data_IF_497083854097
#
_entry.id   IF_497083854097
#
_cell.length_a   1.000
_cell.length_b   1.000
_cell.length_c   1.000
_cell.angle_alpha   90.00
_cell.angle_beta   90.00
_cell.angle_gamma   90.00
#
_symmetry.space_group_name_H-M   'P 1'
#
loop_
_entity.id
_entity.type
_entity.pdbx_description
1 polymer ?
#
# COMPACT_ATOMS: atom_id res chain seq x y z
N UNK A 1 -59.87 55.96 -11.73
CA UNK A 1 -60.09 54.52 -11.84
C UNK A 1 -58.83 53.54 -12.25
N UNK A 2 -58.55 52.42 -11.39
CA UNK A 2 -56.98 52.50 -11.29
C UNK A 2 -56.62 51.01 -11.32
N UNK A 3 -55.04 51.07 -11.96
CA UNK A 3 -54.28 49.91 -11.75
C UNK A 3 -54.00 49.43 -13.22
N UNK A 4 -52.60 49.40 -13.25
CA UNK A 4 -51.97 48.09 -12.73
C UNK A 4 -52.02 46.90 -13.70
N UNK A 5 -50.60 46.49 -14.09
CA UNK A 5 -49.54 45.80 -14.04
C UNK A 5 -48.52 45.32 -15.12
N UNK A 6 -47.09 45.12 -14.78
CA UNK A 6 -45.81 44.73 -15.68
C UNK A 6 -46.05 43.65 -16.00
N UNK A 7 -44.41 42.96 -17.10
CA UNK A 7 -45.04 42.11 -18.17
C UNK A 7 -44.52 40.91 -17.62
N UNK A 8 -45.68 39.59 -18.46
CA UNK A 8 -45.22 38.41 -17.96
C UNK A 8 -43.64 37.80 -17.73
N UNK A 9 -43.50 37.08 -17.01
CA UNK A 9 -42.53 36.38 -17.10
C UNK A 9 -42.41 34.94 -17.54
N UNK A 10 -41.28 35.00 -18.04
CA UNK A 10 -40.80 33.57 -18.61
C UNK A 10 -40.62 32.39 -17.72
N UNK A 11 -41.38 31.44 -17.71
CA UNK A 11 -41.44 30.33 -16.79
C UNK A 11 -39.91 29.59 -17.50
N UNK A 12 -39.63 29.56 -16.50
CA UNK A 12 -38.30 28.88 -16.37
C UNK A 12 -38.07 27.43 -16.07
N UNK A 13 -38.13 26.20 -16.99
CA UNK A 13 -38.14 25.33 -16.53
C UNK A 13 -37.24 24.94 -15.21
N UNK A 14 -37.50 24.54 -14.28
CA UNK A 14 -36.97 23.59 -13.25
C UNK A 14 -36.83 22.27 -13.46
N UNK A 15 -35.49 21.85 -14.04
CA UNK A 15 -35.63 20.14 -14.25
C UNK A 15 -35.25 20.05 -12.93
N UNK A 16 -35.90 19.47 -12.10
CA UNK A 16 -35.54 18.98 -11.00
C UNK A 16 -34.58 17.39 -11.38
N UNK A 17 -33.06 17.56 -11.45
CA UNK A 17 -32.16 16.40 -11.25
C UNK A 17 -32.37 16.14 -9.89
N UNK A 18 -33.42 14.61 -10.20
CA UNK A 18 -33.14 13.66 -9.53
C UNK A 18 -31.66 13.33 -9.09
N UNK A 19 -30.94 13.55 -8.01
CA UNK A 19 -30.04 12.26 -7.39
C UNK A 19 -30.33 11.05 -7.70
N UNK A 20 -29.38 10.19 -9.20
CA UNK A 20 -29.70 8.86 -9.17
C UNK A 20 -29.64 8.18 -7.88
N UNK A 21 -30.16 7.46 -7.76
CA UNK A 21 -29.98 6.68 -6.06
C UNK A 21 -28.76 5.90 -6.30
N UNK A 22 -28.72 5.48 -5.06
CA UNK A 22 -26.80 4.64 -5.03
C UNK A 22 -27.44 3.31 -5.81
N UNK A 23 -26.49 2.68 -6.57
CA UNK A 23 -26.32 0.97 -6.59
C UNK A 23 -26.50 0.30 -5.63
N UNK A 24 -27.53 -0.53 -6.04
CA UNK A 24 -27.59 -1.44 -5.01
C UNK A 24 -26.46 -2.22 -4.52
N UNK A 25 -26.12 -1.85 -3.08
CA UNK A 25 -25.13 -2.27 -2.14
C UNK A 25 -25.36 -3.92 -2.66
N UNK A 26 -23.96 -4.58 -2.99
CA UNK A 26 -24.24 -5.85 -3.90
C UNK A 26 -23.90 -6.78 -2.09
N UNK A 27 -24.61 -7.39 -1.44
CA UNK A 27 -25.02 -7.79 -0.29
C UNK A 27 -24.22 -9.04 0.16
N UNK A 28 -23.19 -9.50 -1.20
CA UNK A 28 -22.28 -10.74 -1.67
C UNK A 28 -20.94 -10.39 -1.30
N UNK A 29 -20.59 -8.87 -1.50
CA UNK A 29 -19.28 -8.57 -1.59
C UNK A 29 -18.56 -8.61 -0.44
N UNK A 30 -17.31 -9.59 -0.76
CA UNK A 30 -16.22 -10.01 -0.05
C UNK A 30 -15.27 -8.53 0.28
N UNK A 31 -14.98 -8.24 1.46
CA UNK A 31 -13.98 -6.84 1.36
C UNK A 31 -13.20 -7.30 0.42
N UNK A 32 -11.72 -6.39 0.04
CA UNK A 32 -10.64 -5.89 -0.47
C UNK A 32 -9.75 -6.86 0.18
N UNK A 33 -9.18 -8.61 -0.34
CA UNK A 33 -7.86 -9.05 0.87
C UNK A 33 -7.01 -9.62 -0.35
N UNK A 34 -5.73 -9.87 -0.13
CA UNK A 34 -5.11 -10.63 -0.34
C UNK A 34 -4.24 -11.32 0.72
N UNK A 35 -4.10 -12.87 -0.07
CA UNK A 35 -3.31 -13.87 1.00
C UNK A 35 -2.26 -14.23 -0.06
N UNK A 36 -1.11 -14.53 0.55
CA UNK A 36 -0.06 -14.94 0.27
C UNK A 36 0.21 -17.02 0.45
N UNK A 37 1.06 -17.04 0.39
CA UNK A 37 1.08 -18.70 0.25
C UNK A 37 1.94 -19.21 1.14
N UNK A 38 2.39 -18.11 2.05
CA UNK A 38 3.13 -18.21 3.45
C UNK A 38 2.57 -17.37 4.49
N UNK A 39 2.24 -18.09 5.93
CA UNK A 39 1.52 -17.21 6.94
C UNK A 39 2.30 -15.87 7.15
N UNK A 40 1.50 -15.06 7.90
CA UNK A 40 2.47 -13.69 8.28
C UNK A 40 3.09 -13.79 8.83
N UNK A 41 4.36 -13.01 8.86
CA UNK A 41 5.41 -12.41 8.97
C UNK A 41 6.49 -13.86 8.87
N UNK A 42 6.40 -14.65 8.68
CA UNK A 42 6.96 -16.08 7.87
C UNK A 42 8.44 -16.00 7.52
N UNK A 43 9.35 -16.24 8.19
CA UNK A 43 10.80 -16.49 7.27
C UNK A 43 11.21 -17.76 6.52
N UNK A 44 11.77 -17.23 5.34
CA UNK A 44 12.17 -18.21 4.44
C UNK A 44 14.10 -17.71 4.55
N UNK A 45 14.40 -19.26 5.18
CA UNK A 45 16.05 -19.39 5.21
C UNK A 45 16.00 -19.45 3.84
N UNK A 46 17.35 -19.18 3.11
CA UNK A 46 18.19 -19.61 2.12
C UNK A 46 19.38 -19.13 2.27
N UNK A 47 20.48 -20.59 1.65
CA UNK A 47 21.57 -20.58 1.82
C UNK A 47 22.25 -19.95 0.61
N UNK A 48 23.87 -19.04 0.80
CA UNK A 48 24.45 -18.54 0.22
C UNK A 48 24.43 -19.18 -1.62
N UNK A 49 24.36 -18.19 -2.29
CA UNK A 49 24.32 -18.90 -3.67
C UNK A 49 24.69 -17.37 -4.78
N UNK A 50 24.40 -17.83 -6.16
CA UNK A 50 24.91 -16.81 -7.21
C UNK A 50 23.84 -16.18 -7.62
N UNK A 51 22.93 -16.68 -7.61
CA UNK A 51 21.40 -16.03 -7.49
C UNK A 51 19.93 -16.41 -6.72
N UNK A 52 19.15 -15.79 -6.24
CA UNK A 52 18.13 -15.89 -5.30
C UNK A 52 16.69 -15.53 -6.12
N UNK A 53 15.77 -16.58 -6.54
CA UNK A 53 14.80 -15.87 -6.70
C UNK A 53 13.82 -16.77 -5.71
N UNK A 54 12.50 -16.06 -5.69
CA UNK A 54 11.70 -16.66 -4.65
C UNK A 54 10.04 -16.23 -5.85
N UNK A 55 9.01 -17.34 -5.57
CA UNK A 55 7.72 -17.60 -6.41
C UNK A 55 7.30 -16.77 -5.20
N UNK A 56 5.94 -15.60 -5.64
CA UNK A 56 5.41 -15.10 -5.10
C UNK A 56 3.97 -15.41 -5.38
N UNK A 57 3.46 -16.23 -4.54
CA UNK A 57 1.83 -17.20 -4.99
C UNK A 57 0.46 -16.45 -3.86
N UNK A 58 -0.26 -16.34 -4.47
CA UNK A 58 -1.27 -15.97 -3.31
C UNK A 58 -2.95 -16.16 -4.03
N UNK A 59 -3.54 -15.48 -3.33
CA UNK A 59 -5.12 -15.46 -3.94
C UNK A 59 -5.60 -13.66 -3.19
N UNK A 60 -6.31 -12.98 -4.64
CA UNK A 60 -6.38 -11.78 -4.62
C UNK A 60 -7.96 -11.49 -4.68
N UNK A 61 -9.10 -10.72 -4.19
CA UNK A 61 -10.68 -11.27 -4.38
C UNK A 61 -11.01 -9.82 -3.93
N UNK A 62 -12.09 -9.58 -4.27
CA UNK A 62 -12.62 -7.74 -4.53
C UNK A 62 -13.99 -8.25 -5.04
N UNK A 63 -14.86 -7.28 -4.86
CA UNK A 63 -16.21 -6.83 -5.22
C UNK A 63 -16.13 -6.12 -6.21
N UNK A 64 -14.85 -5.43 -7.11
CA UNK A 64 -14.77 -4.88 -7.96
C UNK A 64 -13.75 -5.42 -8.55
N UNK A 65 -13.36 -4.87 -9.71
CA UNK A 65 -12.18 -5.17 -11.16
C UNK A 65 -10.76 -4.94 -9.80
N UNK A 66 -9.58 -5.66 -9.69
CA UNK A 66 -8.37 -5.20 -9.64
C UNK A 66 -7.98 -5.17 -10.74
N UNK A 67 -6.93 -3.84 -9.88
CA UNK A 67 -6.22 -3.04 -10.82
C UNK A 67 -4.69 -3.58 -10.77
N UNK A 68 -3.85 -3.56 -11.66
CA UNK A 68 -2.55 -4.15 -11.32
C UNK A 68 -1.94 -4.33 -10.34
N UNK A 69 -1.33 -5.94 -9.98
CA UNK A 69 -0.93 -6.05 -8.28
C UNK A 69 0.86 -5.38 -8.57
N UNK A 70 0.95 -4.84 -7.02
CA UNK A 70 2.31 -4.42 -6.96
C UNK A 70 2.44 -6.11 -5.68
N UNK A 71 4.25 -6.22 -5.91
CA UNK A 71 4.90 -7.05 -5.17
C UNK A 71 5.91 -5.79 -4.93
N UNK A 72 5.70 -5.48 -3.48
CA UNK A 72 6.86 -4.66 -2.73
C UNK A 72 7.73 -5.60 -2.61
N UNK A 73 8.63 -4.95 -2.54
CA UNK A 73 10.07 -6.03 -2.39
C UNK A 73 11.43 -4.88 -1.60
N UNK A 74 11.52 -4.63 -0.77
CA UNK A 74 12.34 -4.17 0.33
C UNK A 74 11.77 -2.15 0.26
N UNK A 75 10.16 -2.02 0.29
CA UNK A 75 9.49 -1.22 -0.12
C UNK A 75 9.46 -0.53 -1.21
N UNK A 76 9.87 -1.09 -2.14
CA UNK A 76 9.95 -0.59 -3.92
C UNK A 76 8.99 -1.48 -4.39
N UNK A 77 7.91 -0.98 -5.06
CA UNK A 77 6.94 -1.79 -5.93
C UNK A 77 7.32 -2.13 -7.33
N UNK A 78 6.98 -3.59 -7.58
CA UNK A 78 7.33 -4.10 -8.70
C UNK A 78 5.66 -4.25 -9.36
N UNK A 79 5.39 -3.46 -10.24
CA UNK A 79 3.84 -3.63 -11.06
C UNK A 79 3.92 -4.58 -11.77
N UNK A 80 2.50 -5.22 -11.91
CA UNK A 80 2.68 -6.81 -12.48
C UNK A 80 0.74 -6.53 -12.80
N UNK A 81 0.33 -7.24 -14.09
CA UNK A 81 -0.74 -7.52 -14.58
C UNK A 81 -1.58 -7.85 -13.25
N UNK A 82 -2.76 -7.46 -13.56
CA UNK A 82 -4.16 -7.48 -12.69
C UNK A 82 -4.37 -9.01 -12.11
N UNK A 83 -4.97 -9.57 -11.46
CA UNK A 83 -5.06 -10.93 -10.86
C UNK A 83 -6.07 -12.25 -11.31
N UNK A 84 -5.97 -11.85 -12.55
CA UNK A 84 -6.87 -12.37 -13.72
C UNK A 84 -8.50 -11.58 -13.75
N UNK A 85 -8.99 -10.97 -12.78
CA UNK A 85 -10.27 -10.68 -12.32
C UNK A 85 -11.14 -11.67 -13.21
N UNK A 86 -10.66 -12.77 -12.51
CA UNK A 86 -12.20 -13.87 -12.94
C UNK A 86 -13.43 -13.75 -12.11
N UNK A 87 -14.52 -13.74 -12.72
CA UNK A 87 -15.79 -13.70 -12.37
C UNK A 87 -15.69 -14.67 -11.03
N UNK A 88 -16.18 -14.51 -9.63
CA UNK A 88 -16.16 -15.40 -8.57
C UNK A 88 -18.01 -15.87 -8.52
N UNK A 89 -18.16 -17.23 -7.94
CA UNK A 89 -19.35 -17.51 -7.57
C UNK A 89 -20.41 -17.03 -6.94
N UNK A 90 -19.36 -15.73 -6.39
CA UNK A 90 -20.69 -14.01 -5.69
C UNK A 90 -20.27 -13.29 -5.87
N UNK A 91 -20.38 -13.04 -7.68
CA UNK A 91 -20.06 -12.28 -8.38
C UNK A 91 -19.54 -10.71 -8.20
N UNK A 92 -18.26 -10.98 -7.17
CA UNK A 92 -17.14 -10.27 -7.33
C UNK A 92 -15.81 -10.88 -8.07
N UNK A 93 -14.46 -10.19 -8.01
CA UNK A 93 -14.17 -10.58 -8.85
C UNK A 93 -12.24 -11.17 -8.25
N UNK A 94 -11.88 -12.04 -8.45
CA UNK A 94 -10.79 -12.53 -8.25
C UNK A 94 -9.76 -12.97 -9.29
N UNK A 95 -8.69 -13.80 -8.50
CA UNK A 95 -7.73 -14.97 -9.23
C UNK A 95 -6.39 -15.05 -8.72
N UNK A 96 -5.75 -16.37 -8.61
CA UNK A 96 -4.52 -16.38 -8.36
C UNK A 96 -3.58 -15.91 -8.52
N UNK A 97 -2.72 -15.33 -7.94
CA UNK A 97 -1.61 -14.60 -7.98
C UNK A 97 -0.25 -15.47 -7.82
N UNK A 98 0.67 -15.38 -9.29
CA UNK A 98 2.02 -16.07 -9.31
C UNK A 98 3.12 -15.30 -9.77
N UNK A 99 4.16 -14.64 -8.88
CA UNK A 99 5.33 -14.10 -9.63
C UNK A 99 6.70 -13.94 -9.19
N UNK A 100 7.72 -14.47 -10.08
CA UNK A 100 8.88 -14.42 -9.80
C UNK A 100 9.61 -13.26 -9.53
N UNK A 101 10.64 -12.98 -8.20
CA UNK A 101 11.23 -11.93 -7.53
C UNK A 101 12.85 -12.66 -7.56
N UNK A 102 13.36 -11.50 -8.12
CA UNK A 102 14.70 -11.65 -8.18
C UNK A 102 15.31 -11.04 -7.03
N UNK A 103 16.07 -11.68 -5.98
CA UNK A 103 16.62 -11.13 -4.60
C UNK A 103 18.49 -10.84 -4.73
N UNK A 104 18.96 -9.70 -4.57
CA UNK A 104 20.65 -9.44 -3.93
C UNK A 104 20.70 -9.72 -2.72
N UNK A 105 19.71 -9.95 -1.71
CA UNK A 105 20.21 -10.29 -0.66
C UNK A 105 19.07 -10.39 0.19
N UNK A 106 19.41 -11.08 2.13
CA UNK A 106 18.06 -10.38 3.29
C UNK A 106 16.81 -9.61 2.51
N UNK A 107 15.65 -9.84 2.22
CA UNK A 107 14.96 -8.93 1.86
C UNK A 107 13.41 -9.06 2.95
N UNK A 108 12.00 -8.34 2.68
CA UNK A 108 11.07 -8.94 3.20
C UNK A 108 10.58 -8.70 1.50
N UNK A 109 9.21 -9.57 1.72
CA UNK A 109 8.12 -9.29 0.50
C UNK A 109 6.60 -9.01 0.98
N UNK A 110 5.98 -8.01 0.43
CA UNK A 110 4.62 -8.04 0.28
C UNK A 110 3.80 -7.88 -0.73
N UNK A 111 2.40 -8.16 -1.04
CA UNK A 111 1.72 -7.82 -2.44
C UNK A 111 0.47 -6.94 -1.94
N UNK A 112 0.34 -5.99 -2.49
CA UNK A 112 -0.79 -4.92 -2.76
C UNK A 112 -1.71 -5.37 -3.72
N UNK A 113 -2.76 -5.00 -3.64
CA UNK A 113 -3.82 -4.62 -4.70
C UNK A 113 -4.03 -3.99 -4.58
N UNK A 114 -5.16 -3.35 -5.67
CA UNK A 114 -6.23 -2.11 -5.62
C UNK A 114 -7.30 -1.90 -6.66
N UNK A 115 -8.66 -1.45 -5.74
CA UNK A 115 -9.74 -1.78 -6.94
C UNK A 115 -9.79 -0.83 -7.56
N UNK A 116 -10.08 -1.16 -8.89
CA UNK A 116 -10.81 -0.37 -9.81
C UNK A 116 -12.08 0.41 -9.33
N UNK A 117 -12.40 1.44 -9.18
CA UNK A 117 -13.74 2.00 -8.82
C UNK A 117 -14.19 2.91 -9.75
N UNK A 118 -15.54 3.11 -9.83
CA UNK A 118 -16.26 4.44 -10.54
C UNK A 118 -16.28 5.42 -9.56
N UNK A 119 -16.01 5.52 -8.44
CA UNK A 119 -16.08 6.66 -8.00
C UNK A 119 -14.36 7.20 -7.85
N UNK A 120 -13.33 6.89 -8.49
CA UNK A 120 -12.49 6.82 -8.02
C UNK A 120 -11.56 7.11 -6.84
N UNK A 121 -12.19 6.50 -5.81
CA UNK A 121 -11.52 6.77 -4.76
C UNK A 121 -10.75 5.30 -4.85
N UNK A 122 -9.48 5.41 -4.07
CA UNK A 122 -8.72 4.58 -3.95
C UNK A 122 -9.02 3.29 -2.57
N UNK A 123 -9.21 2.39 -2.68
CA UNK A 123 -9.39 1.04 -2.17
C UNK A 123 -8.36 -0.10 -1.99
N UNK A 124 -7.32 -0.14 -1.68
CA UNK A 124 -6.50 -1.16 -1.10
C UNK A 124 -6.02 -2.09 -0.20
N UNK A 125 -5.70 -3.54 -0.56
CA UNK A 125 -5.49 -4.46 0.32
C UNK A 125 -3.67 -4.89 0.25
N UNK A 126 -3.63 -5.17 1.47
CA UNK A 126 -1.77 -5.64 1.13
C UNK A 126 -1.83 -6.85 2.12
N UNK A 127 -0.33 -8.10 2.33
CA UNK A 127 -0.55 -9.22 2.77
C UNK A 127 0.16 -7.93 4.10
N UNK A 128 0.28 -9.23 5.13
CA UNK A 128 1.80 -9.02 5.75
C UNK A 128 3.04 -9.45 5.36
N UNK A 129 3.67 -8.74 5.81
CA UNK A 129 5.68 -9.35 5.02
C UNK A 129 5.91 -10.62 5.30
N UNK A 130 6.70 -10.91 4.35
CA UNK A 130 7.24 -12.39 4.48
C UNK A 130 8.76 -12.14 3.94
N UNK A 131 9.57 -12.88 4.92
CA UNK A 131 11.09 -12.50 5.27
C UNK A 131 11.42 -13.43 4.31
N UNK A 132 12.84 -13.03 3.84
CA UNK A 132 13.73 -13.99 3.30
C UNK A 132 15.25 -13.70 3.63
N UNK A 133 15.12 -14.20 4.46
CA UNK A 133 16.56 -14.49 5.11
C UNK A 133 17.99 -15.19 3.92
N UNK A 134 18.66 -14.92 3.90
CA UNK A 134 20.00 -15.02 2.78
C UNK A 134 20.78 -15.36 3.67
N UNK A 135 21.72 -16.03 4.23
CA UNK A 135 23.40 -16.70 5.00
C UNK A 135 24.34 -15.52 3.94
N UNK A 136 25.19 -14.86 4.59
CA UNK A 136 26.30 -13.88 4.18
C UNK A 136 25.75 -12.74 3.46
N UNK A 137 24.29 -12.44 3.62
CA UNK A 137 23.62 -11.44 2.14
C UNK A 137 22.47 -10.71 3.49
N UNK A 138 22.86 -9.93 4.55
CA UNK A 138 21.94 -9.17 4.98
C UNK A 138 21.30 -8.11 4.73
N UNK A 139 20.25 -7.39 4.40
CA UNK A 139 19.66 -6.80 4.06
C UNK A 139 20.49 -5.12 4.05
N UNK A 140 20.38 -5.02 2.89
CA UNK A 140 21.57 -3.44 2.47
C UNK A 140 20.28 -2.64 2.55
N UNK A 141 19.95 -1.38 3.47
CA UNK A 141 19.31 -0.12 2.79
C UNK A 141 19.46 0.85 2.01
N UNK A 142 18.91 1.58 1.68
CA UNK A 142 19.11 2.46 0.88
C UNK A 142 19.73 3.50 1.16
N UNK A 143 20.12 4.01 0.57
CA UNK A 143 21.36 5.55 1.10
C UNK A 143 20.28 6.75 1.57
N UNK A 144 19.05 6.94 0.74
CA UNK A 144 17.52 7.81 0.82
C UNK A 144 16.82 7.25 2.15
N UNK A 145 16.59 5.93 2.26
CA UNK A 145 15.88 5.76 3.46
C UNK A 145 16.50 5.97 4.29
N UNK A 146 17.89 5.95 4.47
CA UNK A 146 18.23 6.04 6.13
C UNK A 146 18.83 7.22 6.02
N UNK A 147 19.36 8.48 4.88
CA UNK A 147 19.28 9.75 5.47
C UNK A 147 17.90 10.54 5.49
N UNK A 148 16.83 10.00 5.01
CA UNK A 148 15.55 10.45 5.60
C UNK A 148 14.99 10.14 6.99
N UNK A 149 15.86 8.78 8.10
CA UNK A 149 15.31 8.81 8.91
C UNK A 149 16.45 10.00 10.27
N UNK A 150 17.19 9.73 9.33
CA UNK A 150 18.59 10.87 10.28
C UNK A 150 18.66 12.11 9.83
N UNK A 151 17.55 12.94 8.58
CA UNK A 151 16.90 13.91 9.32
C UNK A 151 15.63 14.12 9.63
N UNK A 152 14.76 13.13 9.42
CA UNK A 152 13.60 13.17 10.85
C UNK A 152 13.72 13.24 11.90
N UNK A 153 15.03 12.22 12.67
CA UNK A 153 15.17 12.36 13.88
C UNK A 153 16.23 13.50 14.68
N UNK A 154 16.95 14.19 13.79
CA UNK A 154 17.34 15.40 13.81
C UNK A 154 16.72 16.78 14.01
N UNK A 155 15.00 16.66 13.27
CA UNK A 155 13.99 17.34 13.38
C UNK A 155 13.18 17.35 14.76
N UNK A 156 13.39 15.74 14.52
CA UNK A 156 12.37 15.39 16.25
C UNK A 156 13.40 16.01 17.14
N UNK A 157 14.28 16.36 17.53
CA UNK A 157 15.54 16.58 18.64
C UNK A 157 14.87 17.74 18.27
N UNK A 158 15.37 18.27 17.61
CA UNK A 158 14.69 20.06 17.68
C UNK A 158 13.12 20.10 18.14
N UNK A 159 12.22 19.98 17.76
CA UNK A 159 11.26 19.76 17.81
C UNK A 159 10.84 19.61 19.47
N UNK A 160 11.33 18.53 19.93
CA UNK A 160 10.86 18.08 21.35
C UNK A 160 11.95 18.61 22.05
N UNK A 161 13.57 18.59 22.10
CA UNK A 161 14.20 19.35 22.71
C UNK A 161 13.50 19.91 24.08
N UNK A 162 12.76 21.28 23.72
CA UNK A 162 12.34 22.09 25.16
C UNK A 162 11.62 21.04 26.04
N UNK A 163 10.32 20.07 25.73
CA UNK A 163 9.53 19.23 26.07
C UNK A 163 10.21 18.55 26.71
N UNK A 164 10.97 17.21 26.18
CA UNK A 164 11.43 15.80 26.87
C UNK A 164 12.43 16.45 27.83
N UNK A 165 12.16 14.99 28.48
CA UNK A 165 12.90 14.79 30.09
C UNK A 165 14.46 14.30 29.26
N UNK A 166 15.31 14.58 29.93
CA UNK A 166 16.94 14.19 29.79
C UNK A 166 16.67 12.98 29.13
N UNK A 167 16.23 11.51 29.49
CA UNK A 167 15.60 10.06 29.26
C UNK A 167 15.86 10.07 28.08
N UNK A 168 14.39 10.72 27.90
CA UNK A 168 13.88 10.36 25.98
C UNK A 168 14.89 11.46 25.24
N UNK A 169 15.36 12.42 25.57
CA UNK A 169 16.39 12.75 24.55
C UNK A 169 17.53 12.02 24.31
N UNK A 170 18.25 11.27 25.39
CA UNK A 170 19.11 9.88 24.85
C UNK A 170 18.63 9.00 24.17
N UNK A 171 16.90 8.36 24.41
CA UNK A 171 16.66 7.54 23.54
C UNK A 171 17.05 8.36 22.13
N UNK A 172 16.39 9.13 21.34
CA UNK A 172 16.39 9.96 20.66
C UNK A 172 17.83 10.09 19.71
N UNK A 173 18.46 10.53 20.47
CA UNK A 173 20.26 10.65 20.26
C UNK A 173 20.73 9.12 20.23
N UNK A 174 19.91 8.20 20.84
CA UNK A 174 20.72 6.51 20.64
C UNK A 174 20.65 6.33 19.25
N UNK A 175 18.82 6.69 19.11
CA UNK A 175 18.50 6.05 17.63
C UNK A 175 18.99 6.66 16.25
N UNK A 176 19.59 8.55 16.25
CA UNK A 176 20.06 9.22 15.71
C UNK A 176 21.51 8.39 15.45
N UNK A 177 21.99 7.98 16.34
CA UNK A 177 23.65 7.52 16.25
C UNK A 177 23.23 6.23 15.55
N UNK A 178 22.31 5.33 15.62
CA UNK A 178 22.37 3.68 15.16
C UNK A 178 21.80 4.23 13.81
N UNK A 179 21.13 4.98 13.16
CA UNK A 179 20.53 5.25 11.77
C UNK A 179 21.85 6.12 11.23
N UNK A 180 22.88 6.83 11.80
CA UNK A 180 24.13 7.65 11.10
C UNK A 180 24.89 5.96 10.80
N UNK A 181 25.18 4.87 11.71
CA UNK A 181 25.91 3.82 11.82
C UNK A 181 25.23 3.21 10.66
N UNK A 182 24.43 2.94 10.64
CA UNK A 182 23.82 2.10 9.29
C UNK A 182 23.88 2.92 7.99
N UNK A 183 23.95 4.29 8.29
CA UNK A 183 24.48 5.18 6.57
C UNK A 183 25.37 4.60 5.94
N UNK A 184 26.54 4.40 6.89
CA UNK A 184 27.60 3.91 6.46
C UNK A 184 27.99 2.53 5.67
N UNK A 185 26.86 1.84 5.96
CA UNK A 185 26.49 -0.05 5.25
C UNK A 185 26.04 0.26 4.27
N UNK A 186 24.67 1.52 4.11
CA UNK A 186 23.91 1.77 3.04
C UNK A 186 24.70 2.23 1.59
N UNK A 187 23.88 1.04 0.56
CA UNK A 187 24.11 1.55 -0.63
C UNK A 187 23.23 2.10 -1.57
#
# INVERSE_FOLDING_TARGET
MPGSMLPGLCASDAQSKRIPAPPPERADARPLAVRLGQAPGATIQQQAGRKHSVGVTGLAVSACLLRPIETAVNGRGVKRPAAGNRKTHRGGYGGPLAAGVELTGASWIAVRVFEQRPDERIRFAHSSPVHVDIAGRPLRLRREEVNYLIRRRQEELKRCGPVLRPDGLAEYRKALAAYEALAEQAR
#
